data_IF_692321686060
#
_entry.id   IF_692321686060
#
_cell.length_a   1.000
_cell.length_b   1.000
_cell.length_c   1.000
_cell.angle_alpha   90.00
_cell.angle_beta   90.00
_cell.angle_gamma   90.00
#
_symmetry.space_group_name_H-M   'P 1'
#
loop_
_entity.id
_entity.type
_entity.pdbx_description
1 polymer ?
#
# COMPACT_ATOMS: atom_id res chain seq x y z
N UNK A 1 13.68 19.26 -8.73
CA UNK A 1 12.51 19.15 -9.78
C UNK A 1 11.36 18.87 -8.36
N UNK A 2 10.55 19.70 -8.11
CA UNK A 2 9.37 19.49 -7.30
C UNK A 2 8.16 18.78 -7.66
N UNK A 3 8.65 17.18 -7.72
CA UNK A 3 7.79 15.97 -8.05
C UNK A 3 6.80 16.45 -6.69
N UNK A 4 5.46 16.56 -7.64
CA UNK A 4 4.26 16.97 -6.29
C UNK A 4 3.74 15.64 -6.13
N UNK A 5 3.93 14.68 -5.47
CA UNK A 5 3.17 13.40 -4.75
C UNK A 5 1.96 14.02 -4.44
N UNK A 6 1.02 14.20 -4.59
CA UNK A 6 -0.74 14.02 -4.06
C UNK A 6 -1.43 12.78 -4.28
N UNK A 7 -2.32 12.91 -2.95
CA UNK A 7 -3.14 11.79 -2.52
C UNK A 7 -4.42 12.54 -2.87
N UNK A 8 -5.31 11.62 -4.10
CA UNK A 8 -6.54 12.45 -3.88
C UNK A 8 -7.98 11.12 -3.50
N UNK A 9 -8.33 11.85 -2.98
CA UNK A 9 -9.98 10.55 -2.74
C UNK A 9 -10.56 10.40 -4.33
N UNK A 10 -10.92 9.33 -5.06
CA UNK A 10 -12.03 9.21 -6.17
C UNK A 10 -12.96 8.65 -5.46
N UNK A 11 -14.40 8.83 -5.35
CA UNK A 11 -15.29 8.09 -5.31
C UNK A 11 -16.52 7.88 -6.40
N UNK A 12 -16.31 6.97 -7.18
CA UNK A 12 -17.01 6.74 -8.48
C UNK A 12 -18.19 6.16 -8.28
N UNK A 13 -18.39 5.12 -7.64
CA UNK A 13 -19.33 5.02 -7.17
C UNK A 13 -19.90 5.00 -5.43
N UNK A 14 -21.36 5.85 -5.29
CA UNK A 14 -21.44 6.12 -3.83
C UNK A 14 -21.73 5.08 -3.06
N UNK A 15 -22.19 3.82 -3.66
CA UNK A 15 -21.99 1.99 -2.95
C UNK A 15 -20.91 1.47 -2.72
N UNK A 16 -19.32 2.13 -3.03
CA UNK A 16 -18.53 1.39 -2.90
C UNK A 16 -17.74 2.26 -2.00
N UNK A 17 -16.45 1.80 -1.05
CA UNK A 17 -15.65 2.43 -0.27
C UNK A 17 -15.05 3.38 -1.21
N UNK A 18 -14.57 4.51 -0.71
CA UNK A 18 -13.63 5.62 -1.60
C UNK A 18 -12.67 5.28 -2.09
N UNK A 19 -11.72 5.25 -3.06
CA UNK A 19 -10.80 4.93 -3.69
C UNK A 19 -9.17 6.37 -3.31
N UNK A 20 -8.35 5.88 -2.37
CA UNK A 20 -7.37 6.83 -2.84
C UNK A 20 -6.88 6.97 -3.54
N UNK A 21 -5.79 7.89 -4.63
CA UNK A 21 -5.21 7.44 -5.34
C UNK A 21 -4.36 8.44 -5.26
N UNK A 22 -2.85 7.83 -5.66
CA UNK A 22 -1.34 8.53 -5.57
C UNK A 22 -1.31 8.84 -6.75
N UNK A 23 -0.74 10.17 -7.10
CA UNK A 23 -0.29 10.99 -8.23
C UNK A 23 1.04 11.40 -7.94
N UNK A 24 2.03 11.51 -9.20
CA UNK A 24 3.22 11.83 -9.36
C UNK A 24 2.86 12.61 -10.75
N UNK A 25 3.16 14.18 -10.12
CA UNK A 25 3.14 15.50 -11.13
C UNK A 25 1.72 15.28 -12.22
N UNK A 26 0.52 14.59 -11.38
CA UNK A 26 -1.18 14.52 -11.91
C UNK A 26 -0.78 13.36 -12.23
N UNK A 27 -0.34 12.20 -12.89
CA UNK A 27 -0.45 11.40 -13.13
C UNK A 27 -0.80 10.28 -12.23
N UNK A 28 -1.36 9.36 -12.66
CA UNK A 28 -1.83 8.16 -11.47
C UNK A 28 -0.92 7.17 -11.70
N UNK A 29 -0.12 6.63 -10.24
CA UNK A 29 1.39 6.34 -10.34
C UNK A 29 0.96 4.63 -9.24
N UNK A 30 -0.62 4.66 -8.68
CA UNK A 30 -0.45 3.64 -7.37
C UNK A 30 -2.08 4.05 -6.84
N UNK A 31 -2.69 3.25 -5.63
CA UNK A 31 -3.73 3.50 -4.86
C UNK A 31 -3.47 3.00 -3.58
N UNK A 32 -3.67 3.97 -2.35
CA UNK A 32 -3.84 3.76 -1.04
C UNK A 32 -4.70 2.37 -0.92
N UNK A 33 -4.31 1.18 -0.48
CA UNK A 33 -5.37 0.52 0.52
C UNK A 33 -4.90 -0.32 2.00
N UNK A 34 -6.26 -0.01 2.12
CA UNK A 34 -6.32 -0.35 3.67
C UNK A 34 -5.84 -2.52 3.91
N UNK A 35 -5.33 -3.16 4.04
CA UNK A 35 -4.71 -4.12 4.18
C UNK A 35 -4.77 -4.87 5.74
N UNK A 36 -5.87 -5.86 5.96
CA UNK A 36 -6.09 -6.67 7.02
C UNK A 36 -4.55 -7.61 7.76
N UNK A 37 -4.31 -7.28 8.08
CA UNK A 37 -2.89 -7.71 8.72
C UNK A 37 -3.38 -8.60 10.31
N UNK A 38 -2.60 -9.59 10.57
CA UNK A 38 -2.89 -10.50 12.10
C UNK A 38 -3.65 -11.47 11.79
N UNK A 39 -3.70 -12.52 13.21
CA UNK A 39 -4.36 -13.68 13.10
C UNK A 39 -5.55 -13.22 13.70
N UNK A 40 -6.76 -14.22 13.48
CA UNK A 40 -8.28 -13.65 13.05
C UNK A 40 -8.73 -13.63 14.45
N UNK A 41 -8.56 -13.53 15.47
CA UNK A 41 -8.41 -13.21 17.17
C UNK A 41 -7.99 -11.85 17.60
N UNK A 42 -6.91 -11.16 16.70
CA UNK A 42 -6.58 -9.94 16.88
C UNK A 42 -6.45 -9.03 15.33
N UNK A 43 -6.92 -8.97 14.51
CA UNK A 43 -6.55 -8.32 13.22
C UNK A 43 -6.68 -6.61 13.50
N UNK A 44 -5.09 -6.59 12.85
CA UNK A 44 -4.88 -5.05 12.71
C UNK A 44 -4.73 -4.75 11.18
N UNK A 45 -4.32 -3.36 10.67
CA UNK A 45 -4.64 -2.76 9.60
C UNK A 45 -3.48 -2.21 9.67
N UNK A 46 -3.25 -2.16 7.92
CA UNK A 46 -2.19 -1.19 7.92
C UNK A 46 -2.73 -0.55 6.30
N UNK A 47 -1.68 0.58 6.01
CA UNK A 47 -2.28 1.48 4.83
C UNK A 47 -0.93 1.06 3.61
N UNK A 48 -1.26 1.05 2.59
CA UNK A 48 -0.38 -0.02 1.51
C UNK A 48 -0.83 1.22 0.34
N UNK A 49 0.54 1.61 -0.25
CA UNK A 49 0.23 2.05 -1.84
C UNK A 49 0.79 0.75 -2.61
N UNK A 50 -0.34 0.50 -3.53
CA UNK A 50 0.09 -0.41 -4.46
C UNK A 50 -0.01 0.50 -5.98
N UNK A 51 1.67 0.23 -5.87
CA UNK A 51 1.99 0.70 -7.16
C UNK A 51 1.68 -0.34 -8.55
N UNK A 52 1.93 0.34 -9.82
CA UNK A 52 1.78 -0.83 -10.81
C UNK A 52 2.53 -1.88 -10.51
N UNK A 53 3.93 -2.15 -9.88
CA UNK A 53 4.82 -2.68 -10.03
C UNK A 53 5.02 -3.62 -8.70
N UNK A 54 4.80 -2.91 -7.32
CA UNK A 54 5.14 -3.10 -5.90
C UNK A 54 3.93 -2.73 -5.69
N UNK A 55 3.85 -3.13 -4.14
CA UNK A 55 3.29 -2.14 -3.14
C UNK A 55 3.89 -1.71 -1.74
N UNK A 56 3.79 -0.76 -1.54
CA UNK A 56 4.63 0.32 0.03
C UNK A 56 4.23 0.15 1.19
N UNK A 57 4.39 -0.42 1.70
CA UNK A 57 3.98 -0.32 2.97
C UNK A 57 3.79 1.55 3.89
N UNK A 58 2.38 1.60 3.98
CA UNK A 58 2.76 2.95 4.69
C UNK A 58 3.30 2.63 6.21
N UNK A 59 4.73 3.36 6.69
CA UNK A 59 4.93 2.78 8.54
C UNK A 59 4.00 3.91 8.90
N UNK A 60 3.78 3.60 10.72
CA UNK A 60 2.69 4.40 11.48
C UNK A 60 3.49 5.34 11.82
N UNK A 61 4.85 4.95 11.96
CA UNK A 61 5.69 6.34 12.78
C UNK A 61 6.59 7.48 12.03
N UNK A 62 6.26 6.99 10.39
CA UNK A 62 7.31 8.43 9.78
C UNK A 62 5.54 9.26 9.56
N UNK A 63 6.31 10.52 9.55
CA UNK A 63 5.84 11.70 9.36
C UNK A 63 5.72 11.44 7.69
N UNK A 64 4.47 12.25 7.00
CA UNK A 64 3.93 12.67 6.01
C UNK A 64 4.80 12.25 4.59
N UNK A 65 5.92 13.51 4.85
CA UNK A 65 6.85 13.92 4.17
C UNK A 65 7.90 12.42 3.92
N UNK A 66 8.21 11.56 4.92
CA UNK A 66 9.02 10.58 5.08
C UNK A 66 8.31 9.35 4.38
N UNK A 67 6.84 8.98 4.31
CA UNK A 67 5.76 8.35 3.53
C UNK A 67 6.10 8.72 1.81
N UNK A 68 6.05 10.07 1.57
CA UNK A 68 6.26 10.31 -0.19
C UNK A 68 7.28 10.33 -0.48
N UNK A 69 8.18 10.25 0.46
CA UNK A 69 10.06 10.05 -0.07
C UNK A 69 10.03 8.25 -0.04
N UNK A 70 9.49 7.37 0.61
CA UNK A 70 9.52 6.07 0.58
C UNK A 70 8.45 5.60 -0.76
N UNK A 71 7.21 6.24 -1.41
CA UNK A 71 6.47 5.87 -2.34
C UNK A 71 7.28 6.39 -3.52
N UNK A 72 8.08 7.60 -3.62
CA UNK A 72 9.06 8.38 -4.67
C UNK A 72 10.11 7.08 -4.99
N UNK A 73 10.97 6.45 -4.12
CA UNK A 73 11.83 5.70 -3.95
C UNK A 73 11.38 4.50 -4.90
N UNK A 74 10.30 3.91 -4.21
CA UNK A 74 9.86 2.87 -4.62
C UNK A 74 9.02 2.56 -6.27
N UNK A 75 8.62 4.15 -6.18
CA UNK A 75 8.11 4.25 -7.99
C UNK A 75 9.47 4.54 -8.84
N UNK A 76 11.07 4.65 -8.40
CA UNK A 76 11.84 4.94 -8.91
C UNK A 76 12.57 3.85 -9.10
N UNK A 77 12.84 3.25 -8.15
CA UNK A 77 13.69 1.72 -7.81
C UNK A 77 12.96 0.55 -6.69
N UNK A 78 11.58 0.23 -7.80
CA UNK A 78 11.11 -0.94 -6.97
C UNK A 78 11.96 -2.10 -5.98
N UNK A 79 13.06 -2.39 -6.65
CA UNK A 79 13.83 -3.98 -5.86
C UNK A 79 14.45 -3.12 -4.66
N UNK A 80 14.58 -2.06 -4.32
CA UNK A 80 15.51 -1.73 -3.66
C UNK A 80 14.57 -1.43 -2.23
N UNK A 81 13.41 -1.41 -1.96
CA UNK A 81 12.55 -1.98 -1.24
C UNK A 81 12.19 -3.36 -0.24
N UNK A 82 13.75 -3.76 -0.12
CA UNK A 82 13.27 -5.16 1.18
C UNK A 82 12.21 -5.41 1.72
N UNK A 83 12.19 -4.19 2.52
CA UNK A 83 10.99 -4.42 3.76
C UNK A 83 9.65 -4.96 3.25
N UNK A 84 9.37 -4.11 1.95
CA UNK A 84 8.04 -4.13 1.72
C UNK A 84 7.80 -5.69 0.69
N UNK A 85 8.42 -5.91 0.34
CA UNK A 85 8.67 -7.97 -0.14
C UNK A 85 8.87 -8.90 0.89
N UNK A 86 9.28 -8.69 1.84
CA UNK A 86 9.50 -9.88 3.04
C UNK A 86 8.10 -9.67 3.85
N UNK A 87 7.30 -8.70 3.93
CA UNK A 87 6.22 -8.43 4.17
C UNK A 87 4.98 -8.74 3.78
N UNK A 88 5.11 -8.83 2.31
CA UNK A 88 4.47 -9.20 1.03
C UNK A 88 4.60 -11.13 1.14
N UNK A 89 5.58 -11.78 1.41
CA UNK A 89 5.74 -12.83 1.37
C UNK A 89 5.17 -13.88 2.84
N UNK A 90 5.52 -12.64 3.83
CA UNK A 90 4.48 -13.00 5.06
C UNK A 90 3.53 -13.22 5.02
N UNK A 91 2.46 -12.40 4.13
CA UNK A 91 1.14 -12.19 4.04
C UNK A 91 0.70 -13.39 2.99
N UNK A 92 0.68 -13.42 1.88
CA UNK A 92 1.06 -14.52 0.78
C UNK A 92 1.36 -15.70 1.47
N UNK A 93 2.37 -16.25 2.93
CA UNK A 93 1.94 -17.56 3.78
C UNK A 93 1.33 -17.37 4.64
N UNK A 94 0.38 -16.62 5.00
CA UNK A 94 -0.63 -16.27 5.81
C UNK A 94 -1.77 -16.63 5.00
N UNK A 95 -2.29 -15.71 4.03
CA UNK A 95 -3.00 -16.54 3.07
C UNK A 95 -3.10 -17.54 2.30
N UNK A 96 -2.06 -18.27 2.03
CA UNK A 96 -2.21 -19.62 1.50
C UNK A 96 -2.59 -20.61 2.35
N UNK A 97 -1.73 -20.37 3.54
CA UNK A 97 -2.20 -21.25 5.01
C UNK A 97 -3.58 -20.97 5.56
N UNK A 98 -4.52 -19.85 5.39
CA UNK A 98 -5.99 -19.68 5.20
C UNK A 98 -6.50 -20.37 3.95
N UNK A 99 -6.52 -20.08 3.45
CA UNK A 99 -6.83 -21.09 2.09
C UNK A 99 -6.81 -22.19 2.04
N UNK A 100 -5.61 -23.07 2.67
CA UNK A 100 -5.29 -24.41 2.68
C UNK A 100 -6.60 -25.17 4.23
N UNK A 101 -6.76 -24.41 4.90
CA UNK A 101 -7.60 -24.66 5.76
C UNK A 101 -9.23 -24.90 5.88
N UNK A 102 -9.68 -24.55 4.67
CA UNK A 102 -11.19 -24.41 4.27
C UNK A 102 -11.86 -23.38 5.10
N UNK A 103 -11.44 -22.08 5.16
CA UNK A 103 -12.88 -21.23 5.82
C UNK A 103 -13.11 -20.35 4.65
#
# INVERSE_FOLDING_TARGET
>A
MDSRLAVTQTQLDPRRPPEWQVKLDGALIGRIEQVRIGRARHPFFEAVVFLEREPVKLGADADFDGQCDRVLRAHVDPEGILQTRDWLERRRRIEAWRASRGQ
#
